data_IF_104644148071
#
_entry.id   IF_104644148071
#
_cell.length_a   1.000
_cell.length_b   1.000
_cell.length_c   1.000
_cell.angle_alpha   90.00
_cell.angle_beta   90.00
_cell.angle_gamma   90.00
#
_symmetry.space_group_name_H-M   'P 1'
#
loop_
_entity.id
_entity.type
_entity.pdbx_description
1 polymer ?
#
# COMPACT_ATOMS: atom_id res chain seq x y z
N UNK A 1 26.08 -5.77 -27.39
CA UNK A 1 25.21 -5.54 -26.23
C UNK A 1 23.78 -5.03 -26.63
N UNK A 2 22.73 -5.50 -26.12
CA UNK A 2 21.42 -4.67 -26.43
C UNK A 2 21.83 -3.25 -25.90
N UNK A 3 21.44 -2.33 -26.85
CA UNK A 3 21.21 -0.64 -26.47
C UNK A 3 20.31 -0.07 -26.93
N UNK A 4 20.36 1.03 -26.51
CA UNK A 4 19.06 2.37 -27.01
C UNK A 4 19.79 3.58 -27.27
N UNK A 5 19.81 3.98 -27.97
CA UNK A 5 19.69 5.40 -28.78
C UNK A 5 19.29 6.50 -27.42
N UNK A 6 20.19 7.52 -26.99
CA UNK A 6 19.83 8.60 -25.96
C UNK A 6 20.11 9.72 -26.62
N UNK A 7 19.69 10.88 -26.88
CA UNK A 7 20.51 12.23 -27.43
C UNK A 7 21.13 13.23 -26.07
N UNK A 8 22.59 13.56 -26.65
CA UNK A 8 23.32 14.00 -26.13
C UNK A 8 23.83 15.51 -26.50
N UNK A 9 24.18 16.40 -25.94
CA UNK A 9 24.43 17.84 -26.09
C UNK A 9 26.18 18.09 -26.08
N UNK A 10 27.10 18.66 -27.50
CA UNK A 10 28.34 18.95 -27.38
C UNK A 10 28.75 20.70 -27.01
N UNK A 11 29.01 20.81 -26.32
CA UNK A 11 29.44 21.85 -25.66
C UNK A 11 30.31 22.95 -26.20
N UNK A 12 31.19 22.42 -27.48
CA UNK A 12 32.07 22.88 -28.22
C UNK A 12 31.59 22.80 -29.35
N UNK A 13 30.52 22.54 -30.25
CA UNK A 13 29.69 22.63 -31.39
C UNK A 13 28.43 22.98 -31.21
N UNK A 14 28.07 23.28 -30.27
CA UNK A 14 26.89 23.18 -29.79
C UNK A 14 25.28 22.39 -30.01
N UNK A 15 25.73 21.15 -30.42
CA UNK A 15 24.89 20.26 -31.54
C UNK A 15 24.55 18.69 -30.55
N UNK A 16 23.32 18.46 -31.23
CA UNK A 16 23.24 17.27 -30.33
C UNK A 16 23.58 16.17 -30.75
N UNK A 17 24.02 14.96 -30.19
CA UNK A 17 24.33 13.86 -31.15
C UNK A 17 23.53 12.65 -30.65
N UNK A 18 23.66 11.89 -31.09
CA UNK A 18 23.09 10.18 -30.33
C UNK A 18 24.60 9.43 -29.48
N UNK A 19 24.15 8.61 -28.65
CA UNK A 19 24.69 7.91 -27.04
C UNK A 19 24.14 6.59 -27.52
N UNK A 20 24.91 5.36 -27.75
CA UNK A 20 24.49 4.14 -27.60
C UNK A 20 24.79 4.00 -26.21
N UNK A 21 23.56 3.84 -25.36
CA UNK A 21 23.50 3.21 -24.19
C UNK A 21 22.79 1.81 -24.01
N UNK A 22 23.32 1.07 -22.64
CA UNK A 22 22.98 -0.49 -22.50
C UNK A 22 21.31 -0.32 -22.62
N UNK A 23 20.88 -1.40 -22.99
CA UNK A 23 19.40 -1.55 -22.88
C UNK A 23 18.83 -1.53 -21.67
N UNK A 24 17.49 -1.03 -21.62
CA UNK A 24 16.57 -0.66 -20.34
C UNK A 24 16.59 -2.28 -19.12
N UNK A 25 16.19 -3.07 -20.12
CA UNK A 25 16.12 -4.77 -19.59
C UNK A 25 18.05 -5.10 -19.14
N UNK A 26 18.90 -4.80 -19.67
CA UNK A 26 20.04 -5.08 -19.48
C UNK A 26 20.51 -4.09 -18.26
N UNK A 27 20.37 -2.94 -18.18
CA UNK A 27 20.37 -1.88 -16.53
C UNK A 27 19.47 -2.11 -15.38
N UNK A 28 18.14 -2.86 -15.73
CA UNK A 28 17.28 -3.61 -14.72
C UNK A 28 17.75 -5.03 -14.37
N UNK A 29 18.78 -5.99 -14.47
CA UNK A 29 18.96 -6.75 -14.51
C UNK A 29 20.40 -6.33 -13.82
N UNK A 30 21.44 -5.60 -13.98
CA UNK A 30 22.26 -5.22 -13.35
C UNK A 30 22.04 -4.42 -12.68
N UNK A 31 20.86 -3.96 -12.15
CA UNK A 31 20.57 -2.99 -11.11
C UNK A 31 19.78 -4.17 -10.09
N UNK A 32 19.13 -5.10 -10.54
CA UNK A 32 18.84 -5.94 -9.29
C UNK A 32 20.14 -7.31 -8.65
N UNK A 33 21.10 -7.40 -9.83
CA UNK A 33 22.14 -7.95 -9.79
C UNK A 33 23.02 -7.73 -8.65
N UNK A 34 23.46 -6.13 -8.34
CA UNK A 34 24.23 -5.13 -7.73
C UNK A 34 23.63 -6.01 -6.28
N UNK A 35 24.17 -7.00 -5.03
CA UNK A 35 23.69 -7.02 -4.02
C UNK A 35 24.17 -5.63 -3.17
N UNK A 36 22.99 -4.67 -2.68
CA UNK A 36 23.46 -3.76 -1.83
C UNK A 36 23.36 -3.39 -0.46
N UNK A 37 24.53 -3.12 0.50
CA UNK A 37 24.25 -2.98 1.60
C UNK A 37 23.98 -1.27 2.32
N UNK A 38 24.36 -1.16 2.81
CA UNK A 38 23.23 -0.59 4.12
C UNK A 38 23.41 0.78 4.36
N UNK A 39 24.70 1.30 4.26
CA UNK A 39 24.64 2.66 4.58
C UNK A 39 24.24 3.02 3.08
N UNK A 40 24.29 2.55 1.74
CA UNK A 40 23.37 3.32 0.82
C UNK A 40 24.60 4.06 0.00
N UNK A 41 24.29 3.87 -1.60
CA UNK A 41 25.05 4.81 -2.86
C UNK A 41 24.59 5.64 -2.97
N UNK A 42 25.23 6.72 -3.27
CA UNK A 42 25.09 7.95 -3.71
C UNK A 42 24.35 7.37 -5.54
N UNK A 43 23.19 8.18 -6.17
CA UNK A 43 23.07 8.21 -7.39
C UNK A 43 24.50 8.13 -8.54
N UNK A 44 25.42 9.04 -7.93
CA UNK A 44 26.74 9.23 -8.90
C UNK A 44 27.25 7.69 -8.94
N UNK A 45 27.73 7.28 -7.84
CA UNK A 45 28.05 6.33 -7.90
C UNK A 45 27.44 4.91 -8.23
N UNK A 46 26.08 4.05 -7.99
CA UNK A 46 25.45 3.87 -8.89
C UNK A 46 25.78 3.57 -10.51
N UNK A 47 25.87 4.70 -10.98
CA UNK A 47 25.36 5.11 -12.19
C UNK A 47 27.04 4.84 -12.89
N UNK A 48 28.12 5.20 -11.83
CA UNK A 48 29.59 4.82 -12.09
C UNK A 48 29.89 3.33 -12.22
N UNK A 49 29.43 2.53 -11.37
CA UNK A 49 29.27 1.39 -10.86
C UNK A 49 28.86 0.67 -12.52
N UNK A 50 27.70 0.78 -12.81
CA UNK A 50 27.20 0.58 -14.18
C UNK A 50 27.59 0.92 -15.07
N UNK A 51 28.45 1.88 -15.35
CA UNK A 51 29.27 2.09 -16.33
C UNK A 51 30.45 1.51 -16.31
N UNK A 52 31.27 0.79 -15.35
CA UNK A 52 32.07 0.01 -15.80
C UNK A 52 32.04 -1.29 -16.06
N UNK A 53 30.55 -2.01 -15.16
CA UNK A 53 30.53 -3.25 -15.49
C UNK A 53 29.75 -3.27 -16.91
N UNK A 54 29.13 -2.49 -17.38
CA UNK A 54 28.86 -2.46 -19.14
C UNK A 54 30.19 -1.56 -19.61
N UNK A 55 31.34 -1.48 -19.33
CA UNK A 55 32.59 -1.21 -20.14
C UNK A 55 32.37 0.62 -20.88
N UNK A 56 31.39 0.95 -20.27
CA UNK A 56 30.71 2.66 -20.68
C UNK A 56 32.41 3.43 -21.22
N UNK A 57 32.09 3.64 -22.60
CA UNK A 57 33.18 4.66 -22.99
C UNK A 57 33.16 6.16 -21.99
N UNK A 58 35.01 6.83 -22.18
CA UNK A 58 34.66 8.15 -21.36
C UNK A 58 33.73 9.23 -22.15
N UNK A 59 33.28 9.39 -23.43
CA UNK A 59 32.72 9.70 -23.88
C UNK A 59 30.86 9.19 -23.84
N UNK A 60 30.63 8.13 -23.83
CA UNK A 60 29.17 7.50 -23.09
C UNK A 60 29.17 8.23 -21.45
N UNK A 61 29.99 7.92 -20.49
CA UNK A 61 30.12 8.90 -19.54
C UNK A 61 29.86 9.91 -19.41
N UNK A 62 30.86 10.59 -19.92
CA UNK A 62 30.67 12.17 -19.82
C UNK A 62 29.85 12.78 -20.43
N UNK A 63 28.46 11.90 -21.46
CA UNK A 63 27.89 13.01 -22.35
C UNK A 63 26.73 13.30 -21.17
N UNK A 64 26.55 14.51 -22.21
CA UNK A 64 25.73 15.67 -21.14
C UNK A 64 24.41 16.08 -21.50
N UNK A 65 23.28 16.31 -20.73
CA UNK A 65 22.38 17.24 -21.70
C UNK A 65 22.99 18.87 -21.58
N UNK A 66 21.74 19.23 -22.21
CA UNK A 66 22.28 21.05 -22.26
C UNK A 66 21.81 21.68 -20.78
N UNK A 67 21.29 20.88 -19.93
CA UNK A 67 21.27 20.92 -18.53
C UNK A 67 22.30 20.69 -17.85
N UNK A 68 23.80 20.03 -18.41
CA UNK A 68 24.69 19.93 -17.66
C UNK A 68 24.66 18.50 -17.17
N UNK A 69 23.58 17.86 -17.16
CA UNK A 69 23.34 16.83 -16.06
C UNK A 69 23.90 15.57 -16.92
N UNK A 70 24.15 14.64 -16.77
CA UNK A 70 25.04 13.00 -17.41
C UNK A 70 23.86 12.38 -17.68
N UNK A 71 24.01 11.90 -18.88
CA UNK A 71 22.72 11.30 -19.33
C UNK A 71 22.46 10.01 -19.19
N UNK A 72 23.58 9.35 -18.91
CA UNK A 72 23.62 8.01 -18.40
C UNK A 72 22.85 8.07 -17.32
N UNK A 73 23.23 8.77 -16.03
CA UNK A 73 23.00 8.97 -14.61
C UNK A 73 21.48 9.53 -14.34
N UNK A 74 21.21 10.50 -15.74
CA UNK A 74 19.58 10.69 -15.87
C UNK A 74 19.00 9.41 -16.20
N UNK A 75 19.59 8.23 -16.63
CA UNK A 75 18.68 7.03 -17.52
C UNK A 75 18.19 5.89 -16.09
N UNK A 76 19.99 5.78 -15.56
CA UNK A 76 19.86 4.59 -14.36
C UNK A 76 18.52 5.38 -13.78
N UNK A 77 18.78 6.68 -13.27
CA UNK A 77 17.79 7.28 -11.98
C UNK A 77 16.47 7.32 -12.35
N UNK A 78 15.71 7.01 -14.14
CA UNK A 78 14.24 6.34 -14.37
C UNK A 78 14.10 4.82 -14.18
N UNK A 79 15.32 4.26 -14.64
CA UNK A 79 15.26 2.79 -14.33
C UNK A 79 15.03 2.17 -12.80
N UNK A 80 15.54 3.08 -11.88
CA UNK A 80 15.84 2.75 -10.52
C UNK A 80 14.31 3.02 -9.93
N UNK A 81 13.79 4.66 -10.45
CA UNK A 81 12.73 5.04 -10.38
C UNK A 81 11.07 4.23 -10.88
N UNK A 82 11.39 3.27 -12.14
CA UNK A 82 10.00 2.42 -12.64
C UNK A 82 10.61 1.12 -11.44
N UNK A 83 11.67 0.35 -10.89
CA UNK A 83 11.99 -0.65 -10.20
C UNK A 83 11.16 -0.27 -8.83
N UNK A 84 11.56 0.76 -8.20
CA UNK A 84 10.76 1.34 -6.83
C UNK A 84 9.15 0.94 -6.88
N UNK A 85 8.82 1.54 -8.44
CA UNK A 85 7.45 1.96 -8.39
C UNK A 85 6.77 0.48 -8.36
N UNK A 86 7.30 -0.36 -9.20
CA UNK A 86 6.81 -1.63 -8.89
C UNK A 86 7.21 -2.84 -7.78
N UNK A 87 7.66 -2.32 -7.05
CA UNK A 87 8.15 -3.23 -5.66
C UNK A 87 9.35 -3.77 -6.24
N UNK A 88 10.19 -4.15 -7.29
CA UNK A 88 11.26 -4.60 -7.03
C UNK A 88 12.45 -3.55 -6.43
N UNK A 89 12.54 -2.92 -5.95
CA UNK A 89 13.87 -1.91 -5.36
C UNK A 89 12.77 -0.76 -4.44
N UNK A 90 13.45 -0.93 -3.20
CA UNK A 90 13.60 0.44 -2.40
C UNK A 90 14.27 1.61 -2.23
N UNK A 91 13.99 2.97 -2.25
CA UNK A 91 14.63 3.70 -1.76
C UNK A 91 15.29 3.84 -0.79
N UNK A 92 16.59 4.55 -0.53
CA UNK A 92 17.35 4.46 0.75
C UNK A 92 16.88 5.07 1.49
N UNK A 93 16.14 6.17 1.37
CA UNK A 93 15.43 7.36 2.11
C UNK A 93 14.89 6.89 3.14
N UNK A 94 14.04 5.45 3.10
CA UNK A 94 12.67 4.80 3.83
C UNK A 94 14.07 3.73 4.25
N UNK A 95 15.17 3.44 4.18
CA UNK A 95 16.13 2.32 4.71
C UNK A 95 16.62 2.40 6.07
N UNK A 96 16.94 4.44 6.53
CA UNK A 96 17.34 4.66 7.90
C UNK A 96 16.73 4.18 9.09
N UNK A 97 15.91 3.06 8.59
CA UNK A 97 14.90 1.98 9.61
C UNK A 97 15.73 0.49 9.25
N UNK A 98 17.27 0.81 9.74
CA UNK A 98 17.79 -0.86 9.99
C UNK A 98 19.38 -1.43 9.26
N UNK A 99 19.90 -1.15 10.20
CA UNK A 99 21.28 -2.03 10.54
C UNK A 99 22.13 -2.61 8.84
N UNK A 100 23.73 -2.41 9.24
CA UNK A 100 25.07 -2.47 8.47
C UNK A 100 25.69 -3.88 8.51
N UNK A 101 26.20 -3.98 7.67
CA UNK A 101 26.97 -5.27 7.80
C UNK A 101 28.39 -5.23 6.26
N UNK A 102 29.32 -5.26 7.31
CA UNK A 102 30.37 -5.95 6.55
C UNK A 102 31.11 -6.71 7.45
N UNK A 103 31.21 -7.88 7.07
CA UNK A 103 32.27 -8.37 6.59
C UNK A 103 32.09 -10.37 6.10
N UNK A 104 32.89 -10.22 5.20
CA UNK A 104 33.58 -12.09 5.28
C UNK A 104 33.25 -12.71 4.04
N UNK A 105 33.51 -13.03 2.78
CA UNK A 105 34.49 -13.87 2.26
C UNK A 105 33.76 -15.25 1.33
N UNK A 106 33.97 -15.49 0.18
CA UNK A 106 33.63 -16.06 -0.98
C UNK A 106 33.95 -17.66 -1.10
N UNK A 107 33.92 -18.33 0.68
CA UNK A 107 34.27 -19.90 0.33
C UNK A 107 32.59 -20.33 0.93
N UNK A 108 31.47 -19.92 1.35
CA UNK A 108 30.69 -20.41 2.17
C UNK A 108 28.83 -20.11 1.15
N UNK A 109 29.79 -19.68 -0.24
CA UNK A 109 28.30 -19.13 -1.06
C UNK A 109 27.42 -20.12 -1.27
N UNK A 110 27.77 -21.05 -2.15
CA UNK A 110 27.44 -22.44 -2.66
C UNK A 110 26.41 -23.34 -1.35
N UNK A 111 26.43 -23.54 -0.40
CA UNK A 111 25.30 -24.27 0.61
C UNK A 111 24.40 -23.01 1.16
N UNK A 112 24.77 -21.79 1.42
CA UNK A 112 24.00 -20.55 2.24
C UNK A 112 22.64 -20.19 1.16
N UNK A 113 23.58 -20.10 -0.47
CA UNK A 113 22.28 -19.31 -1.44
C UNK A 113 20.96 -20.20 -1.29
N UNK A 114 21.16 -21.45 -1.66
CA UNK A 114 19.91 -22.68 -1.66
C UNK A 114 18.92 -22.11 -0.34
N UNK A 115 19.66 -22.01 1.06
CA UNK A 115 18.80 -21.83 2.09
C UNK A 115 18.16 -20.57 2.12
N UNK A 116 19.08 -19.66 1.66
CA UNK A 116 18.49 -17.99 1.60
C UNK A 116 17.29 -17.62 0.76
N UNK A 117 17.43 -18.52 -1.10
CA UNK A 117 16.40 -18.49 -1.89
C UNK A 117 14.98 -19.22 -1.60
N UNK A 118 15.29 -20.33 -0.81
CA UNK A 118 14.15 -21.13 -0.39
C UNK A 118 13.46 -20.71 0.95
N UNK A 119 14.37 -20.40 1.64
CA UNK A 119 13.48 -18.73 3.11
C UNK A 119 12.30 -17.78 2.63
N UNK A 120 13.12 -17.22 1.17
CA UNK A 120 12.98 -16.09 0.74
C UNK A 120 11.58 -16.59 0.05
N UNK A 121 11.37 -17.80 -1.25
CA UNK A 121 10.31 -18.98 -1.42
C UNK A 121 9.21 -19.22 -0.65
N UNK A 122 9.68 -19.71 0.59
CA UNK A 122 8.96 -20.37 1.65
C UNK A 122 8.00 -19.01 2.84
N UNK A 123 8.33 -17.90 2.73
CA UNK A 123 8.26 -16.77 3.43
C UNK A 123 7.32 -16.42 2.38
N UNK A 124 7.49 -16.30 1.25
CA UNK A 124 6.46 -15.69 0.29
C UNK A 124 5.27 -16.70 -0.01
N UNK A 125 5.58 -17.59 -0.16
CA UNK A 125 4.59 -18.65 0.12
C UNK A 125 3.35 -18.90 0.98
N UNK A 126 4.29 -18.33 2.37
CA UNK A 126 3.39 -18.02 3.37
C UNK A 126 2.53 -16.87 3.06
N UNK A 127 3.24 -15.87 2.98
CA UNK A 127 2.13 -14.53 2.85
C UNK A 127 1.31 -14.77 1.51
N UNK A 128 1.67 -15.29 0.48
CA UNK A 128 0.80 -15.75 -0.37
C UNK A 128 -0.36 -16.68 0.07
N UNK A 129 -0.15 -17.55 1.11
CA UNK A 129 -0.82 -18.61 1.64
C UNK A 129 -2.15 -17.73 2.43
N UNK A 130 -1.40 -16.67 3.09
CA UNK A 130 -1.76 -16.01 4.72
C UNK A 130 -2.99 -14.95 3.55
N UNK A 131 -2.72 -14.42 2.50
CA UNK A 131 -3.54 -13.37 2.05
C UNK A 131 -4.88 -14.03 1.37
N UNK A 132 -4.38 -15.12 0.95
CA UNK A 132 -5.86 -16.29 0.06
C UNK A 132 -6.45 -16.68 1.30
N UNK A 133 -6.20 -17.26 2.59
CA UNK A 133 -6.90 -17.50 3.66
C UNK A 133 -7.70 -16.38 4.05
N UNK A 134 -6.93 -15.08 4.34
CA UNK A 134 -7.88 -13.88 4.73
C UNK A 134 -8.88 -13.83 3.55
N UNK A 135 -8.43 -13.62 2.43
CA UNK A 135 -9.63 -13.61 0.88
C UNK A 135 -10.99 -14.78 1.27
N UNK A 136 -10.30 -15.76 1.65
CA UNK A 136 -11.75 -16.77 1.72
C UNK A 136 -12.37 -16.39 2.92
N UNK A 137 -11.90 -15.91 4.08
CA UNK A 137 -12.37 -15.62 5.29
C UNK A 137 -13.62 -14.84 5.55
N UNK A 138 -12.68 -13.52 4.88
CA UNK A 138 -13.65 -12.18 4.35
C UNK A 138 -14.70 -13.00 3.34
N UNK A 139 -14.59 -13.62 2.20
CA UNK A 139 -15.81 -14.00 1.52
C UNK A 139 -16.94 -14.64 2.34
N UNK A 140 -16.13 -15.78 3.37
CA UNK A 140 -17.55 -16.43 4.22
C UNK A 140 -18.00 -15.14 5.07
N UNK A 141 -17.07 -14.25 5.71
CA UNK A 141 -17.66 -13.51 6.73
C UNK A 141 -18.99 -12.72 5.88
N UNK A 142 -19.03 -12.24 4.45
CA UNK A 142 -19.67 -11.28 4.21
C UNK A 142 -21.16 -12.25 3.57
N UNK A 143 -20.90 -13.21 3.34
CA UNK A 143 -22.16 -14.51 3.07
C UNK A 143 -22.56 -14.38 4.42
N UNK A 144 -22.31 -14.75 5.82
CA UNK A 144 -23.19 -14.87 6.95
C UNK A 144 -23.79 -13.26 7.23
N UNK A 145 -22.97 -12.47 6.84
CA UNK A 145 -23.67 -10.93 6.93
C UNK A 145 -24.56 -10.89 6.27
N UNK A 146 -24.90 -11.14 4.67
CA UNK A 146 -25.75 -11.32 3.82
C UNK A 146 -27.33 -12.08 4.46
N UNK A 147 -26.85 -13.28 5.36
CA UNK A 147 -28.41 -13.96 5.89
C UNK A 147 -28.48 -13.69 7.07
N UNK A 148 -28.03 -12.72 7.83
CA UNK A 148 -28.64 -11.95 8.97
C UNK A 148 -29.63 -10.73 8.49
N UNK A 149 -30.61 -10.41 9.92
CA UNK A 149 -31.69 -9.58 9.17
C UNK A 149 -30.92 -7.99 9.17
N UNK A 150 -32.02 -7.14 8.16
CA UNK A 150 -31.05 -6.03 8.33
C UNK A 150 -30.34 -5.33 9.89
N UNK A 151 -31.40 -5.41 10.72
CA UNK A 151 -31.18 -4.96 11.79
C UNK A 151 -29.89 -5.28 12.06
N UNK A 152 -29.67 -6.58 12.28
CA UNK A 152 -28.17 -7.45 12.52
C UNK A 152 -27.44 -6.54 12.33
N UNK A 153 -27.64 -6.27 10.93
CA UNK A 153 -26.39 -5.43 9.95
C UNK A 153 -26.09 -3.94 10.45
N UNK A 154 -27.02 -3.78 10.67
CA UNK A 154 -26.95 -2.21 11.31
C UNK A 154 -26.24 -1.83 12.91
N UNK A 155 -26.56 -3.08 13.66
CA UNK A 155 -26.49 -3.18 14.78
C UNK A 155 -24.26 -3.09 14.68
N UNK A 156 -24.10 -4.40 14.03
CA UNK A 156 -22.50 -4.96 13.27
C UNK A 156 -21.77 -4.10 12.94
N UNK A 157 -22.29 -3.10 12.42
CA UNK A 157 -21.59 -1.97 11.55
C UNK A 157 -21.09 -0.53 12.63
N UNK A 158 -22.36 -0.28 13.69
CA UNK A 158 -22.24 0.38 14.62
C UNK A 158 -20.72 -0.28 15.68
N UNK A 159 -21.46 -1.49 16.08
CA UNK A 159 -20.29 -2.33 16.64
C UNK A 159 -18.68 -2.19 15.99
N UNK A 160 -18.58 -2.63 14.95
CA UNK A 160 -17.55 -2.50 13.96
C UNK A 160 -16.63 -0.92 14.57
N UNK A 161 -17.54 0.15 14.11
CA UNK A 161 -16.79 1.33 14.03
C UNK A 161 -16.79 1.91 15.59
N UNK A 162 -17.45 1.53 16.78
CA UNK A 162 -17.03 1.22 17.96
C UNK A 162 -15.68 0.38 18.24
N UNK A 163 -15.20 -0.77 17.67
CA UNK A 163 -13.92 -1.68 18.10
C UNK A 163 -13.15 -0.61 17.02
N UNK A 164 -13.23 0.21 15.81
CA UNK A 164 -12.01 0.87 15.48
C UNK A 164 -11.92 2.27 16.09
N UNK A 165 -12.72 2.77 17.32
CA UNK A 165 -12.31 3.69 18.03
C UNK A 165 -12.87 4.66 17.47
N UNK A 166 -14.12 4.84 16.51
CA UNK A 166 -15.04 5.66 16.74
C UNK A 166 -15.85 5.81 17.79
N UNK A 167 -16.45 6.89 18.06
CA UNK A 167 -17.59 6.88 19.54
C UNK A 167 -16.52 7.05 20.55
N UNK A 168 -16.96 7.76 21.73
CA UNK A 168 -16.68 8.07 22.54
C UNK A 168 -16.50 7.01 23.59
N UNK A 169 -17.07 6.63 25.06
CA UNK A 169 -17.68 5.82 25.79
C UNK A 169 -18.93 4.84 25.27
N UNK A 170 -18.57 3.44 25.34
CA UNK A 170 -19.74 2.60 24.70
C UNK A 170 -21.17 2.84 25.41
N UNK A 171 -20.90 3.75 25.98
CA UNK A 171 -22.76 4.33 26.29
C UNK A 171 -22.94 5.47 25.70
N UNK A 172 -22.14 6.29 25.15
CA UNK A 172 -22.32 7.16 24.18
C UNK A 172 -22.45 6.75 22.61
N UNK A 173 -21.93 5.47 22.07
CA UNK A 173 -22.15 5.06 21.31
C UNK A 173 -23.66 4.10 20.67
N UNK A 174 -24.28 3.60 21.64
CA UNK A 174 -25.25 3.34 21.88
C UNK A 174 -27.02 4.39 22.07
N UNK A 175 -26.48 4.97 22.91
CA UNK A 175 -27.52 6.21 23.07
C UNK A 175 -27.83 7.24 21.36
N UNK A 176 -26.94 6.95 20.40
CA UNK A 176 -26.99 7.53 19.19
C UNK A 176 -27.52 7.03 17.86
N UNK A 177 -27.83 5.50 17.72
CA UNK A 177 -28.25 4.70 17.51
C UNK A 177 -29.55 4.35 17.51
N UNK A 178 -30.47 5.45 17.37
CA UNK A 178 -31.88 5.89 17.39
C UNK A 178 -32.24 7.00 16.24
N UNK A 179 -32.26 6.35 15.03
CA UNK A 179 -32.79 7.06 13.95
C UNK A 179 -34.00 6.74 12.61
N UNK A 180 -35.16 6.83 13.12
CA UNK A 180 -35.97 6.72 12.44
C UNK A 180 -36.55 7.46 11.70
N UNK A 181 -35.32 8.40 10.91
CA UNK A 181 -35.87 9.31 9.87
C UNK A 181 -34.85 9.24 8.25
N UNK A 182 -35.52 9.41 7.32
CA UNK A 182 -34.51 9.99 6.02
C UNK A 182 -33.67 8.79 5.43
N UNK A 183 -33.77 7.77 5.77
CA UNK A 183 -32.41 7.07 5.31
C UNK A 183 -31.13 7.50 6.13
N UNK A 184 -31.17 7.37 7.53
CA UNK A 184 -30.11 7.31 8.35
C UNK A 184 -30.27 6.32 9.33
N UNK A 185 -29.04 5.27 9.91
CA UNK A 185 -29.56 4.42 10.54
C UNK A 185 -28.74 4.52 12.27
N UNK A 186 -27.73 5.37 11.99
CA UNK A 186 -27.18 5.38 12.62
C UNK A 186 -26.11 6.74 12.69
N UNK A 187 -25.91 7.41 13.86
CA UNK A 187 -24.67 8.33 14.08
C UNK A 187 -23.86 7.90 15.49
N UNK A 188 -22.61 8.46 15.01
CA UNK A 188 -21.18 8.25 15.67
C UNK A 188 -20.30 9.62 16.26
N UNK A 189 -19.74 9.50 17.43
CA UNK A 189 -18.72 10.77 16.85
C UNK A 189 -17.67 9.98 16.64
N UNK A 190 -16.56 10.97 15.64
CA UNK A 190 -15.83 10.82 14.88
C UNK A 190 -14.65 10.49 16.23
N UNK A 191 -14.47 11.46 17.55
CA UNK A 191 -13.52 11.46 18.43
C UNK A 191 -14.52 10.98 20.10
N UNK A 192 -13.83 10.92 20.99
CA UNK A 192 -14.18 10.79 22.15
C UNK A 192 -14.61 11.98 22.84
N UNK A 193 -14.12 13.02 22.62
CA UNK A 193 -14.51 14.62 22.99
C UNK A 193 -16.19 15.14 22.48
N UNK A 194 -16.42 14.00 21.25
CA UNK A 194 -17.51 14.22 20.65
C UNK A 194 -17.55 15.55 19.74
N UNK A 195 -16.93 16.18 19.09
CA UNK A 195 -15.88 17.60 18.45
C UNK A 195 -16.98 17.45 17.14
N UNK A 196 -16.62 16.33 16.43
CA UNK A 196 -17.12 15.86 15.19
C UNK A 196 -18.20 14.99 15.47
N UNK A 197 -19.34 14.74 14.46
CA UNK A 197 -20.60 13.46 14.11
C UNK A 197 -20.29 13.26 13.19
N UNK A 198 -20.03 11.96 12.92
CA UNK A 198 -20.62 11.28 11.52
C UNK A 198 -21.66 10.73 11.61
N UNK A 199 -22.35 10.14 10.17
CA UNK A 199 -23.57 9.93 10.11
C UNK A 199 -23.25 8.49 9.31
N UNK A 200 -24.26 7.83 9.86
CA UNK A 200 -23.68 6.21 9.18
C UNK A 200 -25.17 5.68 8.45
N UNK A 201 -25.00 5.16 7.55
CA UNK A 201 -26.50 4.55 6.61
C UNK A 201 -25.60 3.17 6.29
N UNK A 202 -26.26 1.69 7.30
CA UNK A 202 -25.93 0.56 6.40
C UNK A 202 -26.62 -0.15 6.38
N UNK A 203 -26.77 -0.14 4.70
CA UNK A 203 -27.34 -1.05 3.66
C UNK A 203 -27.61 -2.36 3.25
N UNK A 204 -28.06 -3.43 3.82
CA UNK A 204 -27.98 -4.60 3.12
C UNK A 204 -28.37 -4.88 2.00
N UNK A 205 -27.50 -5.05 0.87
CA UNK A 205 -28.05 -4.95 -0.90
C UNK A 205 -27.43 -6.16 -1.31
N UNK A 206 -28.61 -6.25 -2.66
CA UNK A 206 -28.28 -7.62 -3.51
C UNK A 206 -27.76 -6.76 -4.83
N UNK A 207 -26.47 -7.57 -5.45
CA UNK A 207 -25.85 -6.56 -6.72
C UNK A 207 -25.24 -5.21 -6.32
N UNK A 208 -25.34 -4.51 -7.81
CA UNK A 208 -24.41 -3.32 -6.90
C UNK A 208 -25.61 -2.02 -6.94
N UNK A 209 -24.93 -1.05 -5.75
CA UNK A 209 -25.30 -0.06 -5.29
C UNK A 209 -25.46 0.97 -6.21
N UNK A 210 -26.11 1.99 -6.99
CA UNK A 210 -26.71 2.55 -8.08
C UNK A 210 -26.20 4.09 -7.21
N UNK A 211 -26.28 5.35 -7.79
CA UNK A 211 -26.33 6.47 -7.31
C UNK A 211 -27.54 7.25 -6.76
N UNK A 212 -28.50 6.47 -7.08
CA UNK A 212 -30.06 7.25 -6.01
C UNK A 212 -29.79 7.10 -4.51
N UNK A 213 -29.96 5.76 -4.14
CA UNK A 213 -29.54 5.97 -2.80
C UNK A 213 -27.98 6.27 -2.06
N UNK A 214 -27.28 7.01 -2.67
CA UNK A 214 -26.58 7.31 -2.18
C UNK A 214 -26.68 9.00 -1.92
N UNK A 215 -27.43 9.65 -3.44
CA UNK A 215 -27.62 11.10 -3.08
C UNK A 215 -28.73 10.92 -2.01
N UNK A 216 -29.94 10.20 -2.34
CA UNK A 216 -30.81 10.29 -0.92
C UNK A 216 -29.99 10.52 0.17
N UNK A 217 -29.16 9.49 0.81
CA UNK A 217 -28.39 9.80 1.85
C UNK A 217 -27.55 11.08 1.59
N UNK A 218 -26.82 11.41 1.11
CA UNK A 218 -26.18 12.74 0.61
C UNK A 218 -27.21 13.75 0.84
N UNK A 219 -28.68 13.45 0.63
CA UNK A 219 -29.98 14.65 0.66
C UNK A 219 -30.05 14.88 2.27
N UNK A 220 -30.15 13.50 2.96
CA UNK A 220 -30.53 13.48 4.43
C UNK A 220 -29.47 14.32 5.22
N UNK A 221 -27.82 14.52 4.65
CA UNK A 221 -27.23 14.61 5.60
C UNK A 221 -27.07 16.23 5.60
N UNK A 222 -27.64 16.61 4.22
CA UNK A 222 -27.89 18.22 4.29
C UNK A 222 -28.54 18.45 5.06
N UNK A 223 -30.03 17.73 4.77
CA UNK A 223 -30.90 18.36 5.72
C UNK A 223 -30.69 18.21 7.17
N UNK A 224 -29.51 17.66 7.90
CA UNK A 224 -28.92 17.50 8.95
C UNK A 224 -28.38 18.87 9.24
N UNK A 225 -27.93 19.04 8.51
CA UNK A 225 -26.24 19.83 8.24
C UNK A 225 -25.32 19.09 8.73
N UNK A 226 -25.39 18.17 8.44
CA UNK A 226 -24.27 17.16 8.69
C UNK A 226 -23.20 17.10 7.90
N UNK A 227 -21.85 16.77 8.43
CA UNK A 227 -20.75 16.84 7.30
C UNK A 227 -20.07 16.31 6.79
N UNK A 228 -20.24 14.99 7.59
CA UNK A 228 -19.56 14.06 7.95
C UNK A 228 -20.20 12.57 7.93
N UNK A 229 -20.21 11.52 7.03
CA UNK A 229 -21.12 10.24 6.09
C UNK A 229 -20.44 8.98 6.35
N UNK A 230 -21.04 7.94 6.78
CA UNK A 230 -20.06 6.61 6.00
C UNK A 230 -21.54 5.90 5.26
N UNK A 231 -21.51 5.43 4.37
CA UNK A 231 -22.70 4.69 3.74
C UNK A 231 -21.55 3.64 3.25
N UNK A 232 -22.32 2.03 4.75
CA UNK A 232 -22.10 0.69 4.44
C UNK A 232 -23.03 -0.05 3.66
N UNK A 233 -22.36 -0.92 2.93
CA UNK A 233 -23.41 -2.09 2.09
C UNK A 233 -22.48 -3.33 2.17
N UNK A 234 -23.36 -4.37 2.21
CA UNK A 234 -23.02 -5.61 1.75
C UNK A 234 -22.72 -5.92 0.46
N UNK A 235 -22.43 -5.02 -0.61
CA UNK A 235 -22.19 -5.73 -1.71
C UNK A 235 -21.19 -4.76 -2.31
N UNK A 236 -20.89 -4.17 -3.57
CA UNK A 236 -20.12 -3.33 -4.18
C UNK A 236 -20.58 -2.05 -4.73
N UNK A 237 -20.41 -0.84 -5.05
CA UNK A 237 -20.90 0.80 -5.82
C UNK A 237 -20.76 0.37 -6.88
N UNK A 238 -21.46 0.78 -7.55
CA UNK A 238 -21.26 1.07 -9.05
C UNK A 238 -20.52 1.88 -9.79
N UNK A 239 -19.86 2.20 -10.81
CA UNK A 239 -18.62 3.51 -10.87
C UNK A 239 -19.55 5.02 -11.00
N UNK A 240 -20.67 4.74 -11.31
CA UNK A 240 -21.41 6.33 -10.92
C UNK A 240 -21.72 6.56 -9.56
N UNK A 241 -22.17 5.61 -8.63
CA UNK A 241 -22.28 5.97 -7.25
C UNK A 241 -20.74 6.57 -6.90
N UNK A 242 -19.69 6.29 -7.34
CA UNK A 242 -18.29 6.47 -6.77
C UNK A 242 -17.79 7.90 -7.63
N UNK A 243 -18.39 8.11 -8.89
CA UNK A 243 -18.01 9.49 -9.62
C UNK A 243 -18.85 10.58 -8.78
N UNK A 244 -20.04 10.35 -8.22
CA UNK A 244 -21.29 10.88 -7.94
C UNK A 244 -20.65 11.36 -6.82
N UNK A 245 -19.81 10.77 -5.48
CA UNK A 245 -19.55 11.04 -4.56
C UNK A 245 -18.21 11.94 -4.64
N UNK A 246 -17.39 11.47 -5.52
CA UNK A 246 -15.79 12.17 -5.77
C UNK A 246 -16.20 13.62 -6.14
N UNK A 247 -17.46 13.91 -6.85
CA UNK A 247 -17.99 15.45 -7.51
C UNK A 247 -18.42 15.99 -6.63
N UNK A 248 -19.07 15.87 -5.65
CA UNK A 248 -19.64 16.34 -4.20
C UNK A 248 -18.54 16.34 -3.24
N UNK A 249 -17.14 15.84 -3.30
CA UNK A 249 -16.57 15.77 -2.10
C UNK A 249 -15.94 16.98 -2.18
N UNK A 250 -15.71 17.78 -0.87
CA UNK A 250 -15.43 19.15 -0.70
C UNK A 250 -15.28 19.40 0.59
N UNK A 251 -14.42 20.51 0.97
CA UNK A 251 -13.82 20.76 2.87
C UNK A 251 -14.39 20.36 3.47
N UNK A 252 -15.77 20.77 3.23
CA UNK A 252 -17.24 20.89 4.20
C UNK A 252 -18.09 20.10 4.17
N UNK A 253 -18.02 18.60 3.53
CA UNK A 253 -18.76 17.62 3.25
C UNK A 253 -18.22 16.26 2.61
N UNK A 254 -17.39 15.72 3.75
CA UNK A 254 -16.95 14.12 3.28
C UNK A 254 -17.93 13.26 3.61
N UNK A 255 -18.14 12.30 2.24
CA UNK A 255 -18.86 11.09 2.05
C UNK A 255 -17.81 9.90 1.43
N UNK A 256 -17.77 8.84 2.96
CA UNK A 256 -17.33 7.50 2.40
C UNK A 256 -18.26 6.04 2.23
N UNK A 257 -17.60 5.95 1.50
CA UNK A 257 -18.85 4.79 1.10
C UNK A 257 -17.44 3.54 1.10
N UNK A 258 -18.07 2.36 1.98
CA UNK A 258 -17.51 1.11 2.19
C UNK A 258 -18.59 -0.36 1.39
N UNK A 259 -17.62 -0.71 0.95
CA UNK A 259 -18.67 -2.08 -0.02
C UNK A 259 -18.13 -3.29 1.16
N UNK A 260 -18.97 -4.17 0.38
CA UNK A 260 -18.91 -5.48 1.30
C UNK A 260 -17.41 -6.05 1.86
N UNK A 261 -16.81 -5.87 0.64
CA UNK A 261 -15.12 -6.84 0.79
C UNK A 261 -14.58 -5.85 1.39
N UNK A 262 -14.65 -4.13 1.60
CA UNK A 262 -13.88 -3.73 2.70
C UNK A 262 -14.01 -3.79 4.67
N UNK A 263 -15.46 -3.90 3.96
CA UNK A 263 -16.76 -3.85 5.49
C UNK A 263 -15.83 -5.51 6.11
N UNK A 264 -15.75 -6.79 5.27
CA UNK A 264 -14.70 -7.88 5.71
C UNK A 264 -13.63 -7.75 6.18
N UNK A 265 -13.04 -6.74 5.20
CA UNK A 265 -11.51 -6.83 6.01
C UNK A 265 -11.31 -6.38 7.03
N UNK A 266 -12.00 -5.43 7.21
CA UNK A 266 -12.37 -4.43 8.31
C UNK A 266 -12.84 -4.86 9.81
N UNK A 267 -13.25 -5.80 9.69
CA UNK A 267 -14.22 -6.45 10.53
C UNK A 267 -13.12 -7.98 11.08
N UNK A 268 -11.88 -8.18 9.96
CA UNK A 268 -11.04 -9.37 10.21
C UNK A 268 -10.09 -8.48 11.19
N UNK A 269 -9.68 -7.19 10.59
CA UNK A 269 -7.91 -6.46 11.08
C UNK A 269 -8.45 -6.33 12.48
N UNK A 270 -9.83 -5.59 13.23
CA UNK A 270 -10.24 -5.32 14.15
C UNK A 270 -11.57 -6.59 14.90
N UNK A 271 -10.95 -7.58 14.55
CA UNK A 271 -11.50 -8.94 15.67
C UNK A 271 -12.84 -9.27 15.79
N UNK A 272 -13.71 -8.32 14.80
CA UNK A 272 -15.19 -8.36 14.26
C UNK A 272 -16.21 -9.51 14.06
N UNK A 273 -16.41 -10.77 14.69
CA UNK A 273 -17.35 -11.39 14.22
C UNK A 273 -16.41 -12.51 13.79
N UNK A 274 -15.13 -12.60 14.05
CA UNK A 274 -14.43 -13.70 14.05
C UNK A 274 -13.19 -14.08 14.95
N UNK A 275 -12.80 -15.05 15.28
CA UNK A 275 -12.02 -15.75 16.16
C UNK A 275 -10.68 -16.44 15.64
N UNK A 276 -9.51 -16.22 16.86
CA UNK A 276 -8.20 -16.88 16.01
C UNK A 276 -8.52 -18.64 16.04
N UNK A 277 -8.39 -18.83 15.17
CA UNK A 277 -7.96 -20.27 15.26
C UNK A 277 -6.81 -21.44 15.44
N UNK A 278 -6.30 -21.10 15.27
CA UNK A 278 -4.14 -20.71 15.23
C UNK A 278 -3.76 -19.78 15.36
N UNK A 279 -2.58 -19.83 15.94
CA UNK A 279 -1.80 -19.21 16.05
C UNK A 279 0.12 -19.94 15.74
N UNK A 280 0.05 -19.43 14.65
CA UNK A 280 1.80 -20.10 14.37
C UNK A 280 2.88 -18.65 14.24
N UNK A 281 4.29 -19.51 15.36
CA UNK A 281 4.73 -18.11 15.42
C UNK A 281 6.46 -18.77 14.67
N UNK A 282 6.81 -17.84 14.46
CA UNK A 282 8.18 -17.74 13.21
C UNK A 282 9.04 -17.56 14.37
N UNK A 283 9.97 -18.31 14.61
CA UNK A 283 11.19 -17.43 15.23
C UNK A 283 12.31 -17.88 14.25
N UNK A 284 13.07 -16.65 14.96
CA UNK A 284 14.63 -16.47 14.10
C UNK A 284 15.12 -16.63 15.12
N UNK A 285 16.61 -17.23 15.37
CA UNK A 285 18.14 -17.12 15.87
C UNK A 285 17.68 -15.60 16.28
N UNK A 286 18.51 -15.51 17.70
CA UNK A 286 18.48 -13.92 18.14
C UNK A 286 20.23 -14.21 18.57
N UNK A 287 20.76 -13.41 17.43
CA UNK A 287 21.90 -13.67 17.28
C UNK A 287 22.64 -12.69 18.60
N UNK A 288 22.35 -11.30 18.99
CA UNK A 288 22.22 -11.14 20.39
C UNK A 288 23.01 -11.78 21.53
N UNK A 289 21.77 -12.93 21.54
CA UNK A 289 21.75 -13.63 22.89
C UNK A 289 23.66 -14.50 22.51
N UNK A 290 23.80 -15.08 21.60
CA UNK A 290 25.17 -15.95 21.49
C UNK A 290 26.20 -15.17 20.77
N UNK A 291 26.27 -13.31 21.61
CA UNK A 291 27.35 -12.61 21.40
C UNK A 291 27.96 -12.69 22.82
N UNK A 292 29.67 -13.32 22.55
CA UNK A 292 30.19 -13.80 23.83
C UNK A 292 30.89 -12.72 24.10
N UNK A 293 30.65 -11.61 24.95
CA UNK A 293 32.12 -10.68 25.35
C UNK A 293 32.87 -10.67 25.57
N UNK A 294 34.04 -10.22 24.83
CA UNK A 294 35.47 -10.00 24.63
C UNK A 294 35.45 -9.44 26.16
N UNK A 295 36.25 -9.98 26.86
CA UNK A 295 36.70 -9.54 28.01
C UNK A 295 38.12 -8.89 27.43
#
# INVERSE_FOLDING_TARGET
METVTKMAWNPDTEEEYEIELPAKSLVENALLQLDYPPDGLDKDETSELLAQHFSLTDEQRNARYRSSNRVFNSYVGKVTSALVKSGKMVWLKDWKRGLNPEQGNEQTRVAEQDSDNSRNTSEKSIEENYQQIRKELAGDLLQQIKGNTPAFFEELVIDLLVVMGYGGSREDAQAVGRSGDGGIDGIINEDRLGLDVIYVQAKRWEGSVSEPPIRDFVGALQGRRARKGIFITTSGFSKSAREYISAIDSRDSKVILIDGNQLAELMIDHDVGVSIEKTYKIKRVDSDYFAENAD
#
